data_IF_754057673093
#
_entry.id   IF_754057673093
#
_cell.length_a   1.000
_cell.length_b   1.000
_cell.length_c   1.000
_cell.angle_alpha   90.00
_cell.angle_beta   90.00
_cell.angle_gamma   90.00
#
_symmetry.space_group_name_H-M   'P 1'
#
loop_
_entity.id
_entity.type
_entity.pdbx_description
1 polymer ?
#
# COMPACT_ATOMS: atom_id res chain seq x y z
N UNK A 1 -16.83 -12.89 5.43
CA UNK A 1 -15.83 -13.23 4.15
C UNK A 1 -14.92 -14.57 4.27
N UNK A 2 -15.04 -15.29 3.55
CA UNK A 2 -14.61 -16.82 3.18
C UNK A 2 -13.29 -16.86 2.93
N UNK A 3 -12.27 -16.66 3.90
CA UNK A 3 -10.58 -16.35 3.48
C UNK A 3 -10.33 -16.60 5.39
N UNK A 4 -9.15 -17.20 5.33
CA UNK A 4 -8.35 -17.32 6.62
C UNK A 4 -8.11 -15.95 7.10
N UNK A 5 -7.50 -16.16 8.45
CA UNK A 5 -7.28 -14.46 9.07
C UNK A 5 -6.21 -14.81 9.80
N UNK A 6 -5.18 -13.81 10.49
CA UNK A 6 -4.05 -13.91 10.92
C UNK A 6 -4.01 -12.15 10.99
N UNK A 7 -3.31 -12.00 11.98
CA UNK A 7 -3.10 -10.64 12.64
C UNK A 7 -1.51 -10.06 12.57
N UNK A 8 -1.18 -9.57 12.07
CA UNK A 8 0.47 -8.90 11.58
C UNK A 8 0.59 -7.79 13.65
N UNK A 9 1.83 -7.97 13.38
CA UNK A 9 2.53 -7.36 14.97
C UNK A 9 3.26 -6.15 14.28
N UNK A 10 3.36 -5.07 14.73
CA UNK A 10 2.16 -4.79 15.62
C UNK A 10 0.91 -4.49 15.09
N UNK A 11 0.89 -4.37 13.71
CA UNK A 11 -0.42 -4.02 13.25
C UNK A 11 -0.44 -4.35 11.82
N UNK A 12 -2.10 -4.49 11.23
CA UNK A 12 -2.33 -5.68 10.14
C UNK A 12 -2.83 -6.72 10.06
N UNK A 13 -3.26 -7.12 8.83
CA UNK A 13 -4.13 -8.28 8.92
C UNK A 13 -4.06 -8.84 7.68
N UNK A 14 -3.66 -10.67 7.87
CA UNK A 14 -3.09 -11.22 6.64
C UNK A 14 -4.66 -11.67 6.20
N UNK A 15 -5.25 -11.87 5.13
CA UNK A 15 -5.99 -12.64 4.54
C UNK A 15 -5.53 -13.76 3.66
N UNK A 16 -6.31 -14.64 3.67
CA UNK A 16 -5.32 -16.09 2.61
C UNK A 16 -6.44 -16.73 2.43
N UNK A 17 -6.38 -16.69 1.18
CA UNK A 17 -7.36 -17.76 0.50
C UNK A 17 -7.75 -19.01 1.07
N UNK A 18 -9.21 -19.62 1.23
CA UNK A 18 -9.15 -20.67 1.83
C UNK A 18 -9.00 -21.69 0.87
N UNK A 19 -9.24 -21.73 -0.23
CA UNK A 19 -8.94 -22.29 -1.60
C UNK A 19 -8.01 -22.19 -2.85
N UNK A 20 -7.26 -22.83 -3.60
CA UNK A 20 -6.43 -22.54 -4.07
C UNK A 20 -7.58 -21.72 -5.97
N UNK A 21 -7.09 -21.17 -6.20
CA UNK A 21 -7.77 -20.28 -7.19
C UNK A 21 -8.74 -19.41 -6.71
N UNK A 22 -9.36 -19.45 -5.45
CA UNK A 22 -10.00 -18.38 -5.22
C UNK A 22 -9.74 -16.68 -5.57
N UNK A 23 -10.57 -16.07 -6.41
CA UNK A 23 -10.07 -14.98 -6.75
C UNK A 23 -10.46 -13.66 -5.66
N UNK A 24 -9.57 -13.00 -6.25
CA UNK A 24 -9.53 -11.51 -4.93
C UNK A 24 -11.09 -10.55 -5.29
N UNK A 25 -11.34 -10.93 -6.16
CA UNK A 25 -12.97 -10.42 -7.04
C UNK A 25 -13.95 -10.74 -6.33
N UNK A 26 -14.31 -12.00 -5.70
CA UNK A 26 -14.96 -12.57 -4.96
C UNK A 26 -15.10 -11.94 -3.40
N UNK A 27 -14.19 -11.44 -3.04
CA UNK A 27 -14.30 -10.71 -1.20
C UNK A 27 -14.75 -9.69 -2.01
N UNK A 28 -16.14 -9.75 -1.06
CA UNK A 28 -16.73 -7.80 -0.21
C UNK A 28 -15.94 -6.99 -0.26
N UNK A 29 -15.81 -5.96 -1.15
CA UNK A 29 -15.10 -4.55 -0.87
C UNK A 29 -15.37 -3.44 0.02
N UNK A 30 -16.69 -3.20 0.86
CA UNK A 30 -16.91 -2.50 1.75
C UNK A 30 -16.76 -3.65 3.24
N UNK A 31 -16.80 -5.35 3.41
CA UNK A 31 -16.01 -6.13 4.44
C UNK A 31 -14.87 -5.49 4.47
N UNK A 32 -13.63 -5.23 3.54
CA UNK A 32 -12.22 -5.17 3.06
C UNK A 32 -11.99 -3.80 3.65
N UNK A 33 -12.53 -2.65 3.20
CA UNK A 33 -13.06 -1.26 3.50
C UNK A 33 -12.99 -1.29 5.42
N UNK A 34 -13.85 -2.10 5.87
CA UNK A 34 -13.96 -2.36 7.32
C UNK A 34 -13.14 -2.46 7.70
N UNK A 35 -12.19 -4.16 7.67
CA UNK A 35 -11.30 -4.33 8.16
C UNK A 35 -10.26 -3.61 7.73
N UNK A 36 -9.70 -2.94 6.68
CA UNK A 36 -8.88 -1.83 6.63
C UNK A 36 -8.79 -0.77 7.50
N UNK A 37 -9.97 -0.02 8.03
CA UNK A 37 -9.98 0.94 8.68
C UNK A 37 -9.68 0.57 10.59
N UNK A 38 -9.91 -0.83 10.52
CA UNK A 38 -9.72 -0.85 11.95
C UNK A 38 -7.73 -1.70 11.89
N UNK A 39 -7.38 -2.69 11.26
CA UNK A 39 -6.23 -3.00 11.17
C UNK A 39 -4.77 -1.81 10.36
N UNK A 40 -5.55 -0.54 9.41
CA UNK A 40 -4.80 -0.09 8.86
C UNK A 40 -4.08 -0.41 7.92
N UNK A 41 -3.84 -2.01 7.59
CA UNK A 41 -2.67 -2.84 6.36
C UNK A 41 -3.78 -3.78 6.40
N UNK A 42 -4.15 -4.31 5.01
CA UNK A 42 -4.50 -5.56 4.74
C UNK A 42 -3.38 -6.00 3.47
N UNK A 43 -2.96 -7.26 3.95
CA UNK A 43 -1.85 -8.14 2.78
C UNK A 43 -2.81 -9.64 2.72
N UNK A 44 -3.32 -9.26 1.35
CA UNK A 44 -4.22 -11.10 0.42
C UNK A 44 -3.16 -11.40 0.05
N UNK A 45 -2.55 -12.98 0.26
CA UNK A 45 -2.21 -13.86 -0.07
C UNK A 45 -3.12 -15.28 -0.74
N UNK A 46 -2.58 -15.85 -1.61
CA UNK A 46 -2.82 -17.21 -2.13
C UNK A 46 -4.43 -17.01 -3.14
N UNK A 47 -4.38 -15.23 -3.48
CA UNK A 47 -5.60 -15.19 -3.91
C UNK A 47 -5.58 -15.53 -5.74
N UNK A 48 -6.23 -15.87 -6.61
CA UNK A 48 -6.03 -15.58 -8.17
C UNK A 48 -6.06 -13.70 -7.64
N UNK A 49 -5.35 -13.28 -8.56
CA UNK A 49 -5.14 -11.75 -8.48
C UNK A 49 -5.32 -11.20 -10.19
N UNK A 50 -4.93 -10.28 -10.66
CA UNK A 50 -5.32 -9.06 -11.64
C UNK A 50 -4.08 -9.93 -12.92
N UNK A 51 -4.30 -10.18 -13.87
CA UNK A 51 -3.70 -10.17 -15.53
C UNK A 51 -3.00 -8.85 -16.05
N UNK A 52 -3.81 -7.83 -15.77
CA UNK A 52 -3.11 -6.63 -16.15
C UNK A 52 -2.78 -5.80 -15.39
N UNK A 53 -2.58 -4.40 -15.66
CA UNK A 53 -2.91 -2.87 -14.94
C UNK A 53 -4.85 -2.62 -15.48
N UNK A 54 -5.00 -2.75 -16.27
CA UNK A 54 -6.09 -2.54 -16.48
C UNK A 54 -6.95 -3.20 -15.71
N UNK A 55 -7.13 -4.35 -16.11
CA UNK A 55 -7.78 -5.28 -14.90
C UNK A 55 -7.62 -5.08 -13.31
N UNK A 56 -6.45 -4.36 -12.91
CA UNK A 56 -6.41 -3.84 -11.56
C UNK A 56 -6.83 -2.63 -11.23
N UNK A 57 -6.88 -1.88 -12.30
CA UNK A 57 -7.30 -0.28 -12.54
C UNK A 57 -9.55 -0.93 -12.11
N UNK A 58 -9.37 -1.18 -13.30
CA UNK A 58 -10.91 -1.93 -13.23
C UNK A 58 -11.68 -2.12 -11.63
N UNK A 59 -10.76 -3.03 -10.78
CA UNK A 59 -11.50 -3.68 -9.82
C UNK A 59 -11.19 -2.60 -8.42
N UNK A 60 -10.57 -1.71 -8.79
CA UNK A 60 -9.78 -0.66 -7.96
C UNK A 60 -10.99 0.56 -8.40
N UNK A 61 -11.79 0.98 -8.99
CA UNK A 61 -12.98 1.46 -9.24
C UNK A 61 -14.26 1.39 -8.40
N UNK A 62 -14.02 -0.34 -7.51
CA UNK A 62 -14.88 -0.41 -6.72
C UNK A 62 -14.63 -0.23 -5.29
N UNK A 63 -13.22 0.49 -5.22
CA UNK A 63 -12.77 1.52 -3.62
C UNK A 63 -12.95 2.70 -4.15
N UNK A 64 -13.37 3.58 -5.15
CA UNK A 64 -13.72 4.77 -4.94
C UNK A 64 -13.30 5.05 -6.21
N UNK A 65 -12.74 7.05 -6.54
CA UNK A 65 -12.33 7.16 -7.38
C UNK A 65 -10.95 7.11 -7.97
N UNK A 66 -10.78 6.79 -8.64
CA UNK A 66 -8.94 6.65 -8.94
C UNK A 66 -8.59 7.82 -9.27
N UNK A 67 -7.17 8.27 -8.08
CA UNK A 67 -6.66 9.47 -8.53
C UNK A 67 -5.63 9.31 -9.60
N UNK A 68 -6.03 10.89 -10.39
CA UNK A 68 -5.14 10.36 -11.64
C UNK A 68 -3.43 10.99 -11.82
N UNK A 69 -2.79 9.97 -11.99
CA UNK A 69 -0.96 10.76 -11.63
C UNK A 69 -0.73 10.96 -13.36
N UNK A 70 0.42 11.57 -13.34
CA UNK A 70 1.28 11.85 -14.56
C UNK A 70 1.36 11.02 -15.33
N UNK A 71 1.70 10.02 -14.35
CA UNK A 71 1.77 8.99 -15.26
C UNK A 71 0.55 7.53 -15.59
N UNK A 72 -0.91 8.45 -15.45
CA UNK A 72 -2.05 7.85 -15.28
C UNK A 72 -2.55 6.80 -14.16
N UNK A 73 -3.29 5.87 -14.45
CA UNK A 73 -4.40 5.40 -13.59
C UNK A 73 -3.58 4.38 -12.46
N UNK A 74 -2.60 3.37 -13.18
CA UNK A 74 -1.80 2.23 -12.50
C UNK A 74 -0.03 2.58 -12.48
N UNK A 75 0.60 2.53 -11.98
CA UNK A 75 2.18 2.64 -12.14
C UNK A 75 2.81 1.29 -11.71
N UNK A 76 3.13 0.65 -12.81
CA UNK A 76 3.60 -0.11 -13.09
C UNK A 76 5.89 0.24 -13.13
N UNK A 77 5.63 -0.42 -11.66
CA UNK A 77 7.57 -0.45 -11.74
C UNK A 77 8.04 -1.39 -11.74
N UNK A 78 8.82 -1.91 -12.16
CA UNK A 78 9.79 -2.36 -13.50
C UNK A 78 11.10 -2.22 -12.99
N UNK A 79 12.26 -2.35 -12.16
CA UNK A 79 13.30 -2.30 -11.81
C UNK A 79 13.91 -1.88 -13.46
N UNK A 80 14.88 -1.27 -13.80
CA UNK A 80 15.57 -0.50 -14.55
C UNK A 80 17.17 -0.53 -14.38
N UNK A 81 17.85 -0.59 -15.18
CA UNK A 81 19.19 -0.33 -15.49
C UNK A 81 19.36 1.23 -16.27
N UNK A 82 19.41 2.20 -14.85
CA UNK A 82 19.96 3.42 -15.28
C UNK A 82 18.46 4.39 -15.58
N UNK A 83 17.96 4.18 -14.83
CA UNK A 83 16.21 5.05 -15.32
C UNK A 83 16.53 6.49 -14.76
N UNK A 84 15.63 6.75 -15.85
CA UNK A 84 15.58 8.34 -16.00
C UNK A 84 14.75 8.78 -14.33
N UNK A 85 13.80 8.08 -13.90
CA UNK A 85 13.36 8.54 -12.94
C UNK A 85 13.40 7.78 -11.49
N UNK A 86 13.84 7.87 -10.18
CA UNK A 86 14.28 7.70 -8.84
C UNK A 86 13.43 6.37 -8.64
N UNK A 87 11.70 6.45 -9.40
CA UNK A 87 11.12 5.43 -8.90
C UNK A 87 11.39 4.39 -10.09
N UNK A 88 12.34 4.02 -10.31
CA UNK A 88 12.57 2.98 -11.04
C UNK A 88 14.16 2.29 -10.68
N UNK A 89 14.16 3.02 -9.90
CA UNK A 89 16.10 2.64 -9.06
C UNK A 89 15.77 1.71 -8.36
N UNK A 90 17.13 1.19 -7.42
CA UNK A 90 17.17 0.61 -6.38
C UNK A 90 17.42 0.86 -5.37
N UNK A 91 17.67 2.40 -4.80
CA UNK A 91 18.11 3.21 -4.11
C UNK A 91 16.90 3.19 -3.17
N UNK A 92 17.88 3.36 -1.73
CA UNK A 92 16.95 3.38 -0.37
C UNK A 92 15.73 4.31 -0.58
N UNK A 93 14.72 3.91 -0.35
CA UNK A 93 13.39 4.93 -0.55
C UNK A 93 13.22 4.71 1.38
N UNK A 94 13.47 6.20 1.98
CA UNK A 94 12.88 6.30 3.40
C UNK A 94 11.60 6.28 3.76
N UNK A 95 10.74 5.70 4.50
CA UNK A 95 9.41 6.05 4.92
C UNK A 95 8.59 6.86 4.53
N UNK A 96 7.26 7.02 3.71
CA UNK A 96 7.06 8.39 3.28
C UNK A 96 5.74 7.87 2.63
N UNK A 97 4.47 8.30 3.00
CA UNK A 97 3.28 7.66 2.16
C UNK A 97 2.94 9.07 0.83
N UNK A 98 2.48 8.26 -0.27
CA UNK A 98 2.25 8.86 -1.57
C UNK A 98 1.16 9.92 -1.39
N UNK A 99 1.81 11.24 -2.24
CA UNK A 99 0.59 12.17 -2.43
C UNK A 99 0.84 13.07 -1.60
N UNK A 100 1.44 13.30 -0.28
CA UNK A 100 1.75 14.51 0.47
C UNK A 100 1.46 15.55 0.03
N UNK A 101 1.77 15.85 -1.59
CA UNK A 101 2.27 17.05 -2.05
C UNK A 101 0.95 17.42 -3.41
N UNK A 102 -0.17 17.08 -2.91
CA UNK A 102 -1.38 16.90 -3.68
C UNK A 102 -2.49 17.14 -3.01
N UNK A 103 -3.31 17.98 -3.18
CA UNK A 103 -4.11 18.52 -2.80
C UNK A 103 -5.33 17.70 -1.74
N UNK A 104 -5.62 16.61 -2.99
CA UNK A 104 -6.11 15.48 -2.60
C UNK A 104 -5.29 14.22 -2.17
N UNK A 105 -5.55 13.89 -0.51
CA UNK A 105 -5.43 12.90 -0.42
C UNK A 105 -6.19 11.48 -0.74
N UNK A 106 -5.10 10.50 -1.27
CA UNK A 106 -5.60 8.91 -1.67
C UNK A 106 -6.33 8.81 -0.20
N UNK A 107 -7.17 8.14 -0.21
CA UNK A 107 -8.03 7.26 1.24
C UNK A 107 -7.01 5.59 1.17
N UNK A 108 -6.64 5.09 -0.04
CA UNK A 108 -6.41 3.70 -0.21
C UNK A 108 -5.28 3.94 -1.03
N UNK A 109 -4.32 2.96 -0.42
CA UNK A 109 -3.59 2.61 -1.99
C UNK A 109 -3.32 1.14 -1.82
N UNK A 110 -3.04 0.80 -3.09
CA UNK A 110 -3.21 -0.41 -4.01
C UNK A 110 -2.19 -1.10 -4.06
N UNK A 111 -1.61 -1.83 -3.78
CA UNK A 111 -0.29 -2.96 -4.37
C UNK A 111 -0.24 -3.88 -4.65
N UNK A 112 0.07 -4.40 -6.03
CA UNK A 112 -0.12 -5.78 -6.54
C UNK A 112 1.13 -6.49 -6.80
N UNK A 113 1.55 -7.00 -6.24
CA UNK A 113 2.88 -7.93 -6.66
C UNK A 113 3.01 -8.56 -7.67
N UNK A 114 3.84 -8.38 -9.01
CA UNK A 114 3.49 -9.33 -9.80
C UNK A 114 4.50 -10.38 -9.73
N UNK A 115 5.51 -10.26 -9.41
CA UNK A 115 6.89 -11.05 -9.47
C UNK A 115 7.72 -10.49 -8.15
N UNK A 116 8.28 -11.45 -7.01
CA UNK A 116 9.22 -11.31 -5.83
C UNK A 116 10.48 -12.20 -5.86
N UNK A 117 11.36 -11.11 -5.57
CA UNK A 117 13.01 -11.83 -5.03
C UNK A 117 12.79 -13.25 -4.49
N UNK A 118 13.95 -14.13 -4.82
CA UNK A 118 13.58 -15.38 -3.95
C UNK A 118 14.04 -14.63 -2.22
N UNK A 119 13.67 -15.36 -1.02
CA UNK A 119 13.60 -15.57 0.01
C UNK A 119 14.99 -14.63 0.40
N UNK A 120 14.79 -13.62 1.01
CA UNK A 120 16.75 -13.11 1.58
C UNK A 120 17.05 -12.69 0.65
N UNK A 121 16.33 -12.28 -0.47
CA UNK A 121 17.06 -11.43 -1.73
C UNK A 121 16.91 -10.17 -1.34
N UNK A 122 16.00 -9.82 -0.27
CA UNK A 122 15.66 -8.12 -0.33
C UNK A 122 14.04 -8.00 -1.31
N UNK A 123 13.78 -6.85 -1.28
CA UNK A 123 12.98 -5.93 -1.84
C UNK A 123 11.27 -6.60 -1.45
N UNK A 124 11.33 -6.55 0.07
CA UNK A 124 10.63 -5.81 1.03
C UNK A 124 9.66 -4.89 0.75
N UNK A 125 8.60 -4.57 1.00
CA UNK A 125 7.65 -3.31 1.18
C UNK A 125 7.72 -3.47 2.64
N UNK A 126 7.73 -2.63 3.19
CA UNK A 126 7.83 -1.95 4.65
C UNK A 126 6.70 -0.89 4.89
N UNK A 127 6.04 -1.22 5.92
CA UNK A 127 4.68 -0.04 6.40
C UNK A 127 4.98 0.23 8.02
N UNK A 128 4.88 1.85 8.26
CA UNK A 128 4.91 2.27 9.26
C UNK A 128 3.38 2.63 9.68
N UNK A 129 3.20 2.52 10.94
CA UNK A 129 1.64 2.92 11.30
C UNK A 129 1.72 4.38 12.04
N UNK A 130 1.21 5.34 11.76
CA UNK A 130 1.67 6.81 12.33
C UNK A 130 0.80 6.97 13.46
N UNK A 131 -0.20 6.72 13.52
CA UNK A 131 -0.86 6.65 14.26
C UNK A 131 -0.06 6.19 15.80
N UNK A 132 0.28 4.71 15.63
CA UNK A 132 1.22 4.02 16.42
C UNK A 132 2.37 4.99 17.04
N UNK A 133 2.62 5.41 16.16
CA UNK A 133 3.86 6.00 16.48
C UNK A 133 3.76 7.47 17.13
N UNK A 134 2.82 8.04 16.93
CA UNK A 134 2.09 9.52 17.45
C UNK A 134 1.98 8.72 19.15
N UNK A 135 1.06 7.57 19.02
CA UNK A 135 0.44 7.11 20.42
C UNK A 135 2.16 6.65 21.04
N UNK A 136 3.02 6.46 20.58
CA UNK A 136 4.25 6.20 21.68
C UNK A 136 5.00 6.73 21.75
N UNK A 137 5.20 8.20 20.99
CA UNK A 137 6.23 9.03 21.31
C UNK A 137 5.93 9.95 22.29
N UNK A 138 7.21 10.60 22.97
CA UNK A 138 7.14 11.07 24.21
C UNK A 138 6.35 13.08 23.93
N UNK A 139 5.98 13.44 24.89
CA UNK A 139 5.45 14.69 25.02
C UNK A 139 6.62 15.69 23.88
N UNK A 140 7.62 15.66 24.72
CA UNK A 140 8.53 16.70 23.80
C UNK A 140 8.84 16.23 22.25
N UNK A 141 8.64 15.16 21.93
CA UNK A 141 8.55 14.76 20.51
C UNK A 141 7.20 14.86 19.42
N UNK A 142 6.17 14.95 20.45
CA UNK A 142 4.80 15.67 19.66
C UNK A 142 5.20 16.92 19.33
N UNK A 143 5.02 17.60 20.33
CA UNK A 143 5.35 19.25 20.62
C UNK A 143 6.42 19.46 19.30
N UNK A 144 7.56 18.69 18.97
CA UNK A 144 8.30 19.03 17.92
C UNK A 144 7.77 18.70 16.82
N UNK A 145 7.23 17.72 16.52
CA UNK A 145 6.18 17.26 15.16
C UNK A 145 5.07 18.47 14.85
N UNK A 146 5.33 19.14 16.03
CA UNK A 146 3.91 19.91 15.49
C UNK A 146 4.12 21.15 15.12
N UNK A 147 5.67 21.41 15.74
CA UNK A 147 6.63 23.09 15.08
C UNK A 147 6.84 22.86 13.82
N UNK A 148 7.17 21.45 13.39
CA UNK A 148 7.48 21.32 11.95
C UNK A 148 6.63 21.48 11.24
N UNK A 149 6.79 22.65 9.64
CA UNK A 149 6.27 22.69 8.52
C UNK A 149 7.32 22.38 7.23
N UNK A 150 6.51 21.57 6.21
CA UNK A 150 7.27 20.75 5.49
C UNK A 150 6.63 21.61 4.11
N UNK A 151 7.34 21.81 3.26
CA UNK A 151 7.64 22.29 2.08
C UNK A 151 8.28 21.36 0.85
N UNK A 152 7.57 20.92 -0.19
CA UNK A 152 7.57 20.52 -1.33
C UNK A 152 7.27 21.29 -2.02
N UNK A 153 8.92 21.57 -3.25
CA UNK A 153 9.27 21.78 -4.42
C UNK A 153 9.13 20.92 -5.19
N UNK A 154 8.81 21.05 -6.76
CA UNK A 154 8.97 19.99 -8.06
C UNK A 154 9.44 20.99 -9.03
#
# INVERSE_FOLDING_TARGET
>A
MNCEQRRLCPFGLVLEAHFPGQDVRDLNVEELRGLLRQEQLLVLRGFKTFTSAEDLSHYCEQWGEIGLWPFGKVLERVERDNPEDHIFDNNYVPLHWDGMYRPQVPEYQIFHCLSAPASGQGGRTTFANTELALKNASPELRELWQSVTGTYER
#
